data_IF_742191917519
#
_entry.id   IF_742191917519
#
_cell.length_a   1.000
_cell.length_b   1.000
_cell.length_c   1.000
_cell.angle_alpha   90.00
_cell.angle_beta   90.00
_cell.angle_gamma   90.00
#
_symmetry.space_group_name_H-M   'P 1'
#
loop_
_entity.id
_entity.type
_entity.pdbx_description
1 polymer ?
#
# COMPACT_ATOMS: atom_id res chain seq x y z
N UNK A 1 -5.61 -50.84 22.02
CA UNK A 1 -5.52 -50.09 20.84
C UNK A 1 -5.79 -48.67 21.67
N UNK A 2 -5.42 -47.68 22.19
CA UNK A 2 -5.61 -46.59 22.28
C UNK A 2 -4.16 -45.52 22.68
N UNK A 3 -2.62 -46.20 22.31
CA UNK A 3 -1.64 -45.69 22.40
C UNK A 3 -1.02 -45.45 21.24
N UNK A 4 -1.27 -45.67 20.17
CA UNK A 4 -0.62 -45.14 18.97
C UNK A 4 -1.08 -44.08 18.14
N UNK A 5 -2.00 -43.51 18.92
CA UNK A 5 -2.72 -42.35 18.20
C UNK A 5 -2.31 -41.35 18.78
N UNK A 6 -1.73 -41.46 20.23
CA UNK A 6 -0.90 -40.16 20.67
C UNK A 6 0.52 -39.90 20.47
N UNK A 7 0.96 -41.06 20.09
CA UNK A 7 2.61 -41.15 18.97
C UNK A 7 2.77 -40.24 17.83
N UNK A 8 1.53 -40.51 17.41
CA UNK A 8 1.17 -39.82 15.91
C UNK A 8 1.11 -38.56 15.75
N UNK A 9 0.51 -37.81 17.12
CA UNK A 9 -0.07 -36.10 17.28
C UNK A 9 1.48 -35.82 18.11
N UNK A 10 2.09 -36.53 18.92
CA UNK A 10 3.40 -36.23 19.13
C UNK A 10 4.28 -35.72 18.28
N UNK A 11 4.53 -36.37 17.11
CA UNK A 11 5.09 -36.99 15.86
C UNK A 11 4.98 -35.41 15.22
N UNK A 12 3.79 -35.00 15.20
CA UNK A 12 3.35 -34.23 13.88
C UNK A 12 3.76 -32.81 14.98
N UNK A 13 3.64 -32.64 16.48
CA UNK A 13 3.74 -31.41 17.21
C UNK A 13 5.29 -31.17 17.29
N UNK A 14 6.38 -32.21 17.21
CA UNK A 14 7.46 -32.15 17.09
C UNK A 14 8.14 -31.94 15.37
N UNK A 15 7.43 -31.95 14.88
CA UNK A 15 7.66 -31.67 13.14
C UNK A 15 7.75 -29.60 13.55
N UNK A 16 8.99 -29.54 12.71
CA UNK A 16 9.40 -28.33 13.11
C UNK A 16 8.24 -27.67 11.84
N UNK A 17 7.48 -26.44 12.41
CA UNK A 17 6.69 -25.65 11.40
C UNK A 17 7.55 -25.61 9.72
N UNK A 18 7.06 -25.91 8.89
CA UNK A 18 7.20 -25.52 7.54
C UNK A 18 7.63 -24.20 6.87
N UNK A 19 9.34 -23.88 7.73
CA UNK A 19 9.92 -22.89 7.37
C UNK A 19 10.04 -22.01 6.36
N UNK A 20 8.58 -21.41 5.59
CA UNK A 20 8.29 -20.56 4.61
C UNK A 20 9.10 -19.30 5.37
N UNK A 21 10.32 -19.50 5.59
CA UNK A 21 11.17 -18.80 5.94
C UNK A 21 11.64 -18.73 4.53
N UNK A 22 11.64 -17.77 3.56
CA UNK A 22 12.36 -17.33 2.32
C UNK A 22 13.86 -16.65 3.04
N UNK A 23 15.05 -16.72 2.47
CA UNK A 23 16.06 -16.22 2.65
C UNK A 23 15.84 -14.85 3.30
N UNK A 24 15.93 -14.87 5.03
CA UNK A 24 16.18 -13.62 5.64
C UNK A 24 17.40 -12.76 5.59
N UNK A 25 17.96 -12.48 4.42
CA UNK A 25 19.40 -12.17 3.80
C UNK A 25 18.61 -10.40 4.82
N UNK A 26 19.67 -10.36 5.72
CA UNK A 26 19.59 -9.41 6.96
C UNK A 26 20.46 -7.99 6.28
N UNK A 27 20.90 -8.28 5.23
CA UNK A 27 21.41 -6.90 4.21
C UNK A 27 20.01 -6.15 4.43
N UNK A 28 20.23 -4.75 4.48
CA UNK A 28 19.52 -3.91 4.70
C UNK A 28 18.74 -3.69 3.13
N UNK A 29 17.67 -3.70 2.96
CA UNK A 29 17.65 -3.78 1.46
C UNK A 29 18.09 -2.45 0.87
N UNK A 30 19.04 -2.18 -0.14
CA UNK A 30 19.02 -0.92 -0.63
C UNK A 30 17.97 -0.07 -0.67
N UNK A 31 18.32 0.83 0.63
CA UNK A 31 17.16 1.93 0.31
C UNK A 31 17.20 2.61 -0.69
N UNK A 32 16.19 2.58 -1.94
CA UNK A 32 15.95 3.10 -2.87
C UNK A 32 16.60 4.32 -3.23
N UNK A 33 17.31 3.94 -3.82
CA UNK A 33 18.27 5.23 -4.45
C UNK A 33 17.70 6.48 -4.28
N UNK A 34 17.99 7.48 -3.40
CA UNK A 34 17.44 8.63 -2.78
C UNK A 34 17.08 9.04 -4.16
N UNK A 35 15.81 9.52 -4.89
CA UNK A 35 15.43 9.49 -6.15
C UNK A 35 16.10 10.98 -6.14
N UNK A 36 17.49 11.41 -7.18
CA UNK A 36 18.10 12.99 -7.17
C UNK A 36 17.41 13.81 -7.54
N UNK A 37 16.76 14.53 -6.53
CA UNK A 37 15.63 15.63 -6.67
C UNK A 37 14.92 16.21 -5.85
N UNK A 38 14.68 17.07 -5.68
CA UNK A 38 13.38 17.73 -4.75
C UNK A 38 12.22 16.71 -5.00
N UNK A 39 12.01 16.57 -3.14
CA UNK A 39 10.54 15.18 -3.25
C UNK A 39 9.71 16.38 -3.75
N UNK A 40 8.80 15.59 -4.84
CA UNK A 40 7.59 16.24 -5.33
C UNK A 40 6.71 16.15 -4.40
N UNK A 41 5.75 17.23 -3.74
CA UNK A 41 4.34 17.29 -3.31
C UNK A 41 3.24 16.32 -3.62
N UNK A 42 3.42 15.23 -2.80
CA UNK A 42 1.91 13.85 -2.60
C UNK A 42 0.97 14.50 -2.88
N UNK A 43 0.58 15.61 -2.61
CA UNK A 43 -0.85 16.67 -2.77
C UNK A 43 -1.37 16.15 -4.21
N UNK A 44 -0.09 17.10 -5.26
CA UNK A 44 -0.09 17.28 -6.35
C UNK A 44 0.33 16.14 -7.47
N UNK A 45 0.53 15.44 -6.66
CA UNK A 45 0.60 13.59 -7.39
C UNK A 45 -0.73 12.88 -7.13
N UNK A 46 -0.88 12.58 -6.49
CA UNK A 46 -2.71 12.70 -6.02
C UNK A 46 -3.48 13.37 -6.69
N UNK A 47 -3.57 14.65 -6.59
CA UNK A 47 -4.54 15.09 -7.33
C UNK A 47 -4.56 15.00 -9.22
N UNK A 48 -2.93 15.45 -9.18
CA UNK A 48 -3.05 14.19 -10.90
C UNK A 48 -3.71 12.99 -11.44
N UNK A 49 -3.04 12.15 -10.01
CA UNK A 49 -3.37 10.52 -10.54
C UNK A 49 -4.88 10.41 -10.47
N UNK A 50 -6.00 10.79 -9.88
CA UNK A 50 -7.30 11.09 -9.65
C UNK A 50 -7.81 11.69 -10.49
N UNK A 51 -7.45 12.64 -10.96
CA UNK A 51 -7.52 13.37 -12.23
C UNK A 51 -7.57 12.75 -13.50
N UNK A 52 -6.29 11.86 -13.59
CA UNK A 52 -6.08 10.98 -14.78
C UNK A 52 -7.15 9.78 -14.48
N UNK A 53 -7.47 8.88 -13.26
CA UNK A 53 -8.03 7.84 -12.94
C UNK A 53 -10.09 8.26 -13.94
N UNK A 54 -10.17 9.65 -13.34
CA UNK A 54 -11.39 10.34 -14.17
C UNK A 54 -11.01 10.44 -15.37
N UNK A 55 -10.22 10.73 -15.85
CA UNK A 55 -10.25 10.99 -17.53
C UNK A 55 -9.96 9.69 -18.45
N UNK A 56 -9.83 8.31 -18.00
CA UNK A 56 -9.99 6.87 -18.47
C UNK A 56 -8.52 6.69 -18.71
N UNK A 57 -7.32 7.33 -18.20
CA UNK A 57 -5.70 7.58 -18.93
C UNK A 57 -5.38 6.77 -17.24
N UNK A 58 -5.68 5.48 -17.06
CA UNK A 58 -5.28 4.23 -16.27
C UNK A 58 -3.80 4.20 -15.88
N UNK A 59 -2.84 4.13 -16.75
CA UNK A 59 -1.45 4.13 -17.27
C UNK A 59 -0.80 4.95 -15.99
N UNK A 60 -1.66 6.19 -16.38
CA UNK A 60 -1.33 8.06 -16.05
C UNK A 60 -1.46 7.72 -14.49
N UNK A 61 -2.39 7.31 -13.71
CA UNK A 61 -3.14 7.35 -12.99
C UNK A 61 -2.28 6.06 -11.79
N UNK A 62 -1.97 4.81 -12.48
CA UNK A 62 -1.21 4.19 -11.64
C UNK A 62 0.22 5.00 -11.33
N UNK A 63 1.02 5.27 -12.45
CA UNK A 63 2.10 5.98 -12.26
C UNK A 63 1.70 7.22 -11.16
N UNK A 64 1.18 7.81 -10.79
CA UNK A 64 1.14 8.94 -10.69
C UNK A 64 0.06 8.87 -9.10
N UNK A 65 -0.19 7.78 -8.90
CA UNK A 65 -1.05 7.54 -7.54
C UNK A 65 0.51 6.76 -6.42
N UNK A 66 0.98 6.04 -7.56
CA UNK A 66 2.69 4.96 -6.89
C UNK A 66 3.50 6.49 -6.31
N UNK A 67 3.50 7.28 -7.69
CA UNK A 67 4.42 8.54 -6.52
C UNK A 67 3.72 9.16 -5.90
N UNK A 68 2.69 9.26 -5.64
CA UNK A 68 2.19 9.90 -4.36
C UNK A 68 2.66 9.21 -3.27
N UNK A 69 1.92 8.17 -3.44
CA UNK A 69 2.55 7.16 -2.24
C UNK A 69 3.79 7.28 -1.35
N UNK A 70 4.77 7.17 -2.80
CA UNK A 70 6.63 6.87 -2.34
C UNK A 70 6.65 8.18 -1.61
N UNK A 71 6.20 9.26 -2.30
CA UNK A 71 6.47 10.61 -1.94
C UNK A 71 5.83 10.89 -0.59
N UNK A 72 5.07 10.30 0.13
CA UNK A 72 4.38 10.20 1.32
C UNK A 72 5.00 9.44 2.24
N UNK A 73 5.46 8.08 1.95
CA UNK A 73 6.20 7.32 2.61
C UNK A 73 7.37 8.49 3.17
N UNK A 74 8.27 8.81 2.21
CA UNK A 74 9.15 9.78 2.38
C UNK A 74 9.28 10.58 2.85
N UNK A 75 8.26 11.15 3.09
CA UNK A 75 8.11 12.75 3.53
C UNK A 75 7.95 12.21 5.30
N UNK A 76 6.85 11.08 5.33
CA UNK A 76 6.96 10.35 6.78
C UNK A 76 7.94 9.83 7.56
N UNK A 77 8.83 9.21 6.97
CA UNK A 77 10.14 8.77 7.49
C UNK A 77 11.22 10.26 7.54
N UNK A 78 10.99 11.28 6.40
CA UNK A 78 12.43 12.75 6.98
C UNK A 78 11.61 13.27 8.25
N UNK A 79 10.23 13.15 8.34
CA UNK A 79 9.91 13.87 9.80
C UNK A 79 10.21 12.98 11.02
N UNK A 80 9.86 11.60 11.14
CA UNK A 80 10.27 11.10 12.15
C UNK A 80 11.52 10.49 12.39
N UNK A 81 12.63 10.79 11.45
CA UNK A 81 13.77 10.75 11.65
C UNK A 81 14.73 12.11 12.13
N UNK A 82 13.92 13.52 11.62
CA UNK A 82 13.67 14.56 12.11
C UNK A 82 13.94 14.80 13.69
N UNK A 83 12.65 14.04 14.00
CA UNK A 83 11.72 14.43 15.27
C UNK A 83 12.89 13.59 16.52
N UNK A 84 13.03 12.23 15.78
CA UNK A 84 14.09 11.45 16.65
C UNK A 84 15.05 11.98 16.86
N UNK A 85 15.97 12.45 15.75
CA UNK A 85 17.57 13.18 15.99
C UNK A 85 17.39 14.41 16.80
N UNK A 86 16.53 15.60 16.73
CA UNK A 86 16.09 16.88 17.44
C UNK A 86 15.84 16.58 18.89
N UNK A 87 15.15 15.05 19.21
CA UNK A 87 14.54 14.56 20.37
C UNK A 87 16.24 14.14 21.37
N UNK A 88 16.77 13.47 20.58
CA UNK A 88 17.86 13.32 21.39
C UNK A 88 19.15 14.20 21.79
N UNK A 89 19.29 15.02 20.54
CA UNK A 89 20.15 16.48 20.99
C UNK A 89 19.63 17.52 22.18
N UNK A 90 17.91 17.63 22.00
CA UNK A 90 17.41 18.85 22.51
C UNK A 90 16.55 18.00 23.20
N UNK A 91 17.08 17.82 25.02
CA UNK A 91 15.52 16.63 25.91
C UNK A 91 14.88 17.86 26.20
N UNK A 92 13.52 17.42 26.93
CA UNK A 92 12.97 18.66 27.02
C UNK A 92 13.18 18.81 29.00
N UNK A 93 13.21 19.78 29.43
CA UNK A 93 13.40 19.42 31.04
C UNK A 93 11.95 19.57 31.35
N UNK A 94 12.23 19.25 32.36
CA UNK A 94 11.77 18.58 33.34
C UNK A 94 10.29 19.99 34.05
N UNK A 95 9.23 19.80 33.75
CA UNK A 95 8.06 20.77 34.02
C UNK A 95 8.51 21.07 35.48
N UNK A 96 9.11 22.17 36.24
CA UNK A 96 9.39 22.47 37.30
C UNK A 96 7.72 23.40 37.95
N UNK A 97 7.72 22.61 39.06
CA UNK A 97 6.41 22.98 40.18
C UNK A 97 7.01 24.64 40.64
N UNK A 98 5.82 25.65 40.25
CA UNK A 98 6.05 27.10 40.83
C UNK A 98 5.92 28.14 39.62
N UNK A 99 5.73 29.13 39.70
CA UNK A 99 5.21 30.63 38.86
C UNK A 99 6.55 30.62 37.96
N UNK A 100 6.51 30.46 37.01
CA UNK A 100 7.53 30.82 35.80
C UNK A 100 8.88 29.15 35.68
N UNK A 101 8.36 28.80 36.33
CA UNK A 101 9.25 27.00 36.13
C UNK A 101 8.86 26.63 34.87
N UNK A 102 7.68 26.78 34.24
CA UNK A 102 7.60 26.19 32.91
C UNK A 102 8.65 26.52 31.80
N UNK A 103 9.30 28.12 32.34
CA UNK A 103 10.04 28.76 31.50
C UNK A 103 10.79 27.97 30.30
N UNK A 104 11.98 27.15 31.22
CA UNK A 104 12.95 26.30 30.50
C UNK A 104 12.41 25.28 30.32
N UNK A 105 11.05 24.64 29.95
CA UNK A 105 10.64 23.59 28.99
C UNK A 105 10.01 24.43 27.77
N UNK A 106 9.59 25.45 27.74
CA UNK A 106 8.92 26.16 26.80
C UNK A 106 10.05 26.50 25.75
N UNK A 107 11.51 27.26 26.14
CA UNK A 107 12.51 27.13 25.89
C UNK A 107 13.16 25.85 24.81
N UNK A 108 13.27 24.58 25.48
CA UNK A 108 13.60 23.93 25.02
C UNK A 108 12.78 23.12 24.15
N UNK A 109 11.48 23.34 23.86
CA UNK A 109 9.95 22.77 23.06
C UNK A 109 10.67 24.00 21.74
N UNK A 110 11.11 24.99 22.03
CA UNK A 110 10.99 25.99 21.10
C UNK A 110 12.34 25.38 20.25
N UNK A 111 13.42 25.34 20.80
CA UNK A 111 14.69 25.10 20.19
C UNK A 111 14.43 23.86 19.73
N UNK A 112 13.74 22.50 20.07
CA UNK A 112 13.66 21.17 19.35
C UNK A 112 12.92 21.42 18.25
N UNK A 113 11.58 22.44 18.10
CA UNK A 113 10.98 22.57 17.26
C UNK A 113 11.97 23.78 15.75
N UNK A 114 12.87 24.11 16.63
CA UNK A 114 13.81 25.14 15.66
C UNK A 114 14.50 24.01 14.61
N UNK A 115 15.22 22.87 15.67
CA UNK A 115 15.91 21.66 15.44
C UNK A 115 15.00 20.66 13.74
N UNK A 116 13.75 20.92 14.54
CA UNK A 116 12.97 19.93 13.86
C UNK A 116 12.78 20.51 12.32
N UNK A 117 12.59 21.55 11.89
CA UNK A 117 12.17 22.90 10.97
C UNK A 117 13.35 22.81 9.68
N UNK A 118 14.67 23.01 11.00
CA UNK A 118 15.81 23.21 9.66
C UNK A 118 16.20 21.65 9.32
N UNK A 119 16.35 20.33 10.27
CA UNK A 119 16.39 19.06 9.98
C UNK A 119 15.54 18.83 8.22
N UNK A 120 14.49 19.05 8.35
CA UNK A 120 13.10 18.95 7.49
C UNK A 120 13.70 19.82 6.48
N UNK A 121 13.89 20.72 6.94
CA UNK A 121 14.20 21.92 5.15
C UNK A 121 15.55 21.44 4.49
N UNK A 122 16.49 20.95 5.12
CA UNK A 122 17.55 20.26 4.65
C UNK A 122 17.62 19.08 3.68
N UNK A 123 16.68 18.54 4.47
CA UNK A 123 16.14 16.74 4.14
C UNK A 123 15.52 16.97 2.66
N UNK A 124 14.02 18.21 2.67
CA UNK A 124 13.88 18.01 1.49
C UNK A 124 14.09 18.83 0.75
N UNK A 125 14.88 19.18 0.46
CA UNK A 125 15.90 20.22 -0.60
C UNK A 125 15.10 21.95 -0.49
N UNK A 126 13.89 22.11 0.21
CA UNK A 126 13.18 23.05 0.12
C UNK A 126 12.47 23.47 1.35
N UNK A 127 11.61 24.99 0.82
CA UNK A 127 10.71 24.47 2.79
C UNK A 127 9.39 24.04 2.83
N UNK A 128 9.41 23.69 3.95
CA UNK A 128 8.63 22.65 4.68
C UNK A 128 7.11 22.70 4.03
N UNK A 129 6.55 24.17 4.16
CA UNK A 129 5.25 24.43 3.38
C UNK A 129 4.84 24.26 1.97
N UNK A 130 5.60 23.79 1.43
CA UNK A 130 5.64 22.85 0.14
C UNK A 130 4.91 21.41 0.44
N UNK A 131 5.16 21.55 1.45
CA UNK A 131 4.60 19.25 2.02
C UNK A 131 3.64 19.74 2.77
N UNK A 132 2.91 21.22 2.71
CA UNK A 132 1.76 20.98 3.68
C UNK A 132 0.94 21.32 2.50
N UNK A 133 -0.52 19.81 2.83
CA UNK A 133 -1.39 19.38 2.64
C UNK A 133 -2.70 19.54 3.30
N UNK A 134 -3.82 19.81 2.90
CA UNK A 134 -5.14 19.86 3.64
C UNK A 134 -5.69 18.98 4.04
N UNK A 135 -6.40 18.88 5.28
CA UNK A 135 -6.58 17.74 6.42
C UNK A 135 -7.38 17.18 5.09
N UNK A 136 -8.33 17.24 4.44
CA UNK A 136 -8.92 16.54 3.71
C UNK A 136 -7.88 15.01 3.45
N UNK A 137 -6.95 15.41 2.08
CA UNK A 137 -5.81 14.82 1.73
C UNK A 137 -5.23 14.22 2.48
N UNK A 138 -4.61 14.36 3.83
CA UNK A 138 -4.44 14.07 5.08
C UNK A 138 -5.02 12.80 5.47
N UNK A 139 -6.63 12.58 5.67
CA UNK A 139 -7.33 12.21 5.76
C UNK A 139 -7.75 10.77 4.74
N UNK A 140 -7.35 11.35 3.73
CA UNK A 140 -7.61 10.15 2.54
C UNK A 140 -6.44 9.25 2.88
N UNK A 141 -5.18 9.62 3.00
CA UNK A 141 -3.89 8.89 2.94
C UNK A 141 -4.10 7.84 4.53
N UNK A 142 -4.68 8.61 5.24
CA UNK A 142 -5.02 7.98 6.61
C UNK A 142 -5.60 6.56 6.56
N UNK A 143 -6.65 6.90 5.79
CA UNK A 143 -8.07 5.80 5.61
C UNK A 143 -7.41 4.90 3.88
N UNK A 144 -6.35 5.19 3.88
CA UNK A 144 -5.82 4.36 2.70
C UNK A 144 -6.60 4.19 1.27
N UNK A 145 -7.38 5.58 0.84
CA UNK A 145 -7.66 5.57 -0.43
C UNK A 145 -7.31 5.82 -1.13
N UNK A 146 -6.15 6.30 -1.48
CA UNK A 146 -5.17 6.09 -3.02
C UNK A 146 -4.77 4.61 -3.52
N UNK A 147 -5.35 3.70 -2.26
CA UNK A 147 -4.77 2.30 -2.81
C UNK A 147 -6.30 1.36 -3.21
N UNK A 148 -7.58 2.16 -3.05
CA UNK A 148 -8.71 2.17 -3.58
C UNK A 148 -8.57 2.72 -5.21
N UNK A 149 -8.51 3.57 -5.60
CA UNK A 149 -7.82 4.50 -6.85
C UNK A 149 -7.50 3.27 -7.52
N UNK A 150 -5.59 2.62 -7.22
CA UNK A 150 -4.98 1.81 -7.89
C UNK A 150 -5.69 0.60 -8.20
N UNK A 151 -5.96 -0.01 -7.05
CA UNK A 151 -7.23 -1.32 -7.20
C UNK A 151 -8.12 -1.39 -8.67
N UNK A 152 -8.65 -0.13 -8.39
CA UNK A 152 -9.66 0.20 -9.44
C UNK A 152 -9.01 -0.24 -10.90
N UNK A 153 -7.84 1.12 -10.75
CA UNK A 153 -7.18 1.31 -12.11
C UNK A 153 -5.82 0.10 -13.07
N UNK A 154 -5.94 -0.98 -12.10
CA UNK A 154 -5.30 -1.76 -12.59
C UNK A 154 -6.40 -2.80 -13.12
N UNK A 155 -7.32 -3.14 -12.80
CA UNK A 155 -8.36 -3.66 -12.85
C UNK A 155 -9.07 -3.34 -14.23
N UNK A 156 -9.47 -1.89 -14.44
CA UNK A 156 -10.27 -1.54 -15.74
C UNK A 156 -9.92 -1.84 -17.21
N UNK A 157 -8.60 -2.16 -17.00
CA UNK A 157 -7.66 -2.27 -18.59
C UNK A 157 -7.87 -3.86 -18.68
N UNK A 158 -7.78 -4.30 -17.90
CA UNK A 158 -7.95 -5.75 -18.26
C UNK A 158 -9.31 -6.29 -18.51
N UNK A 159 -10.53 -5.63 -17.28
CA UNK A 159 -11.74 -5.95 -18.13
C UNK A 159 -12.03 -4.76 -19.28
N UNK A 160 -11.67 -4.08 -20.15
CA UNK A 160 -11.89 -3.81 -21.06
C UNK A 160 -10.98 -4.79 -22.18
N UNK A 161 -10.37 -5.59 -22.03
CA UNK A 161 -9.68 -6.75 -23.08
C UNK A 161 -10.16 -7.21 -22.72
N UNK A 162 -11.51 -7.81 -21.76
CA UNK A 162 -12.12 -9.06 -21.29
C UNK A 162 -12.44 -9.40 -22.29
N UNK A 163 -13.76 -8.14 -22.84
CA UNK A 163 -14.22 -8.49 -24.15
C UNK A 163 -13.81 -8.77 -25.48
N UNK A 164 -12.51 -8.49 -25.54
CA UNK A 164 -11.48 -9.36 -26.80
C UNK A 164 -11.08 -10.69 -26.38
N UNK A 165 -10.46 -10.68 -24.84
CA UNK A 165 -10.44 -11.83 -24.35
C UNK A 165 -11.42 -13.20 -24.19
N UNK A 166 -12.33 -12.38 -24.24
CA UNK A 166 -14.02 -13.48 -24.48
C UNK A 166 -13.99 -13.94 -25.82
N UNK A 167 -13.95 -12.73 -26.79
CA UNK A 167 -14.20 -12.50 -28.11
C UNK A 167 -13.34 -14.17 -28.67
N UNK A 168 -11.68 -13.89 -28.14
CA UNK A 168 -11.13 -14.74 -28.35
C UNK A 168 -10.69 -16.12 -27.56
N UNK A 169 -11.44 -16.22 -26.45
CA UNK A 169 -11.72 -17.54 -25.77
C UNK A 169 -13.10 -18.22 -26.54
N UNK A 170 -14.13 -17.29 -27.17
CA UNK A 170 -14.90 -17.92 -27.92
C UNK A 170 -14.39 -18.37 -29.11
N UNK A 171 -13.81 -17.42 -29.83
CA UNK A 171 -12.78 -17.76 -31.07
C UNK A 171 -12.10 -18.83 -31.23
N UNK A 172 -11.31 -19.40 -30.07
CA UNK A 172 -10.21 -20.10 -29.80
C UNK A 172 -11.51 -21.87 -29.42
N UNK A 173 -12.38 -21.66 -28.47
CA UNK A 173 -13.16 -22.60 -28.28
C UNK A 173 -14.15 -22.92 -29.71
N UNK A 174 -14.45 -22.29 -30.57
CA UNK A 174 -14.64 -22.21 -31.84
C UNK A 174 -14.06 -23.24 -32.88
N UNK A 175 -12.66 -22.93 -32.74
CA UNK A 175 -11.46 -23.31 -33.72
C UNK A 175 -10.92 -24.75 -32.91
N UNK A 176 -11.02 -24.78 -31.23
CA UNK A 176 -11.03 -25.93 -30.94
C UNK A 176 -12.54 -27.11 -30.94
N UNK A 177 -13.80 -26.86 -31.27
CA UNK A 177 -14.77 -27.28 -31.88
C UNK A 177 -14.84 -27.80 -33.36
N UNK A 178 -14.03 -27.43 -34.12
CA UNK A 178 -13.90 -27.43 -35.27
C UNK A 178 -12.74 -28.19 -35.64
N UNK A 179 -11.48 -28.00 -34.72
CA UNK A 179 -10.79 -29.60 -34.29
C UNK A 179 -11.11 -31.39 -33.92
N UNK A 180 -12.31 -30.42 -33.40
CA UNK A 180 -12.72 -31.39 -32.37
C UNK A 180 -14.52 -32.61 -32.73
N UNK A 181 -14.34 -32.01 -34.57
CA UNK A 181 -15.64 -33.08 -34.81
C UNK A 181 -15.08 -34.54 -35.54
N UNK A 182 -13.88 -34.74 -34.84
CA UNK A 182 -13.06 -36.07 -34.92
C UNK A 182 -13.06 -37.34 -34.39
N UNK A 183 -13.14 -36.56 -32.62
CA UNK A 183 -13.19 -37.62 -31.67
C UNK A 183 -13.74 -37.59 -30.54
N UNK A 184 -14.84 -38.57 -30.61
CA UNK A 184 -15.60 -38.62 -29.56
C UNK A 184 -16.05 -38.13 -27.67
N UNK A 185 -16.99 -37.87 -27.03
CA UNK A 185 -17.36 -37.61 -25.65
C UNK A 185 -17.63 -39.32 -25.69
N UNK A 186 -17.27 -39.43 -24.16
CA UNK A 186 -17.68 -39.00 -23.05
C UNK A 186 -17.09 -39.38 -21.94
N UNK A 187 -17.55 -38.40 -20.64
CA UNK A 187 -17.54 -39.09 -19.08
C UNK A 187 -17.80 -37.87 -18.20
N UNK A 188 -19.06 -37.48 -18.20
CA UNK A 188 -19.64 -37.23 -16.63
C UNK A 188 -18.62 -36.34 -15.36
N UNK A 189 -19.09 -35.35 -14.83
CA UNK A 189 -18.83 -35.30 -13.95
C UNK A 189 -19.78 -33.91 -13.52
N UNK A 190 -20.60 -34.12 -12.52
CA UNK A 190 -22.44 -33.90 -12.02
C UNK A 190 -22.16 -32.62 -10.90
N UNK A 191 -22.43 -31.58 -10.84
CA UNK A 191 -22.86 -30.94 -10.31
C UNK A 191 -22.69 -30.99 -8.69
N UNK A 192 -22.32 -30.18 -7.96
CA UNK A 192 -22.60 -30.12 -6.52
C UNK A 192 -22.67 -28.71 -6.00
N UNK A 193 -23.48 -28.04 -5.38
CA UNK A 193 -23.49 -26.94 -4.88
C UNK A 193 -22.69 -25.41 -4.84
N UNK A 194 -23.34 -24.20 -5.61
CA UNK A 194 -23.56 -22.83 -4.48
C UNK A 194 -24.82 -22.55 -5.27
N UNK A 195 -25.57 -22.38 -4.94
CA UNK A 195 -27.15 -21.56 -4.94
C UNK A 195 -27.51 -21.64 -3.60
N UNK A 196 -27.96 -20.45 -2.98
CA UNK A 196 -28.68 -19.98 -2.51
C UNK A 196 -28.49 -19.11 -1.30
N UNK A 197 -28.42 -17.63 -1.57
CA UNK A 197 -28.96 -16.90 -0.67
C UNK A 197 -29.05 -15.39 -1.74
N UNK A 198 -30.37 -15.08 -2.94
CA UNK A 198 -31.46 -14.68 -2.72
C UNK A 198 -30.75 -13.04 -2.05
N UNK A 199 -31.53 -12.15 -2.68
CA UNK A 199 -31.71 -11.66 -3.46
C UNK A 199 -31.86 -10.28 -4.30
N UNK A 200 -32.35 -9.25 -5.79
CA UNK A 200 -32.73 -8.59 -5.67
C UNK A 200 -31.79 -7.25 -6.38
N UNK A 201 -31.76 -6.55 -7.33
CA UNK A 201 -32.57 -6.39 -8.69
C UNK A 201 -31.94 -5.27 -9.06
N UNK A 202 -31.78 -5.48 -10.39
CA UNK A 202 -32.36 -4.15 -11.73
C UNK A 202 -33.36 -4.06 -12.86
N UNK A 203 -33.96 -3.45 -12.09
CA UNK A 203 -34.70 -3.14 -12.93
C UNK A 203 -35.32 -1.20 -13.15
N UNK A 204 -35.04 -0.97 -14.43
CA UNK A 204 -35.34 0.63 -14.77
C UNK A 204 -34.70 1.53 -15.85
#
# INVERSE_FOLDING_TARGET
MRESTWVSLLLLLLLPAPQWGGPQDGRPEPEPEPERGPLQPFDLLYASGVAAYYSGDYERAVRDLEAALRSHRRLRDIRTRCARHCAARRPLAPLGAGPGAELPFFRALLERARCSRSCQRQRLGGPVSRHRVSEDVRSDFQRRVPYNYLQRAYIKPLARTREEIVQICIFLQLLLLHSWNAVLQPAVFTEEKMKLEGGQGCSG
#
